data_IF_054155785949
#
_entry.id   IF_054155785949
#
_cell.length_a   1.000
_cell.length_b   1.000
_cell.length_c   1.000
_cell.angle_alpha   90.00
_cell.angle_beta   90.00
_cell.angle_gamma   90.00
#
_symmetry.space_group_name_H-M   'P 1'
#
loop_
_entity.id
_entity.type
_entity.pdbx_description
1 polymer ?
#
# COMPACT_ATOMS: atom_id res chain seq x y z
N UNK A 1 2.87 -13.28 -14.27
CA UNK A 1 3.80 -13.51 -13.23
C UNK A 1 2.78 -13.07 -11.88
N UNK A 2 3.38 -14.02 -10.67
CA UNK A 2 2.46 -13.91 -9.56
C UNK A 2 3.10 -12.84 -8.62
N UNK A 3 1.94 -11.96 -8.79
CA UNK A 3 1.99 -10.25 -7.97
C UNK A 3 2.15 -10.58 -6.33
N UNK A 4 1.47 -12.09 -5.84
CA UNK A 4 2.02 -12.03 -4.35
C UNK A 4 3.04 -11.87 -4.04
N UNK A 5 3.96 -12.69 -4.69
CA UNK A 5 5.47 -12.73 -4.43
C UNK A 5 6.12 -11.52 -4.25
N UNK A 6 5.81 -10.61 -5.30
CA UNK A 6 6.35 -9.36 -5.04
C UNK A 6 5.57 -8.79 -4.39
N UNK A 7 4.60 -8.96 -3.64
CA UNK A 7 3.65 -7.71 -2.51
C UNK A 7 3.79 -8.31 -1.39
N UNK A 8 4.38 -6.67 -0.42
CA UNK A 8 4.52 -7.31 1.05
C UNK A 8 3.13 -6.43 1.59
N UNK A 9 2.46 -7.18 2.33
CA UNK A 9 1.15 -7.14 3.39
C UNK A 9 1.92 -6.70 4.41
N UNK A 10 1.65 -5.92 4.65
CA UNK A 10 1.94 -4.91 6.50
C UNK A 10 0.72 -4.40 7.31
N UNK A 11 0.97 -4.79 8.43
CA UNK A 11 0.03 -3.89 9.44
C UNK A 11 0.76 -3.06 10.66
N UNK A 12 0.28 -1.47 10.60
CA UNK A 12 1.06 -1.07 11.28
C UNK A 12 0.20 -1.01 12.58
N UNK A 13 0.54 -1.26 14.13
CA UNK A 13 0.24 -0.53 14.94
C UNK A 13 0.94 -0.17 15.73
N UNK A 14 0.46 0.68 17.11
CA UNK A 14 0.53 1.96 18.03
C UNK A 14 2.29 1.40 18.12
N UNK A 15 2.43 2.44 17.78
CA UNK A 15 4.41 2.54 18.17
C UNK A 15 5.45 1.76 17.12
N UNK A 16 4.49 1.71 15.96
CA UNK A 16 5.13 0.87 14.78
C UNK A 16 5.34 2.41 13.61
N UNK A 17 6.38 2.18 12.68
CA UNK A 17 6.78 3.28 11.73
C UNK A 17 6.77 2.84 10.52
N UNK A 18 6.95 3.03 9.65
CA UNK A 18 7.42 2.78 8.45
C UNK A 18 8.78 1.83 8.17
N UNK A 19 9.11 2.65 8.93
CA UNK A 19 11.12 2.76 8.53
C UNK A 19 11.16 1.29 9.46
N UNK A 20 10.96 0.79 9.95
CA UNK A 20 10.79 -0.82 11.25
C UNK A 20 10.44 -1.57 10.14
N UNK A 21 10.26 -1.19 8.75
CA UNK A 21 9.17 -2.38 7.60
C UNK A 21 10.56 -3.12 7.21
N UNK A 22 10.29 -4.67 7.46
CA UNK A 22 11.74 -5.75 7.05
C UNK A 22 10.97 -5.73 5.51
N UNK A 23 11.86 -5.32 4.36
CA UNK A 23 11.21 -5.36 3.47
C UNK A 23 12.31 -6.42 2.34
N UNK A 24 11.31 -7.64 2.29
CA UNK A 24 12.13 -8.74 1.66
C UNK A 24 12.58 -8.24 -0.01
N UNK A 25 13.97 -8.61 -0.40
CA UNK A 25 14.12 -8.45 -1.86
C UNK A 25 13.69 -8.82 -2.79
N UNK A 26 13.52 -8.03 -4.11
CA UNK A 26 12.63 -8.56 -4.67
C UNK A 26 10.78 -7.74 -4.59
N UNK A 27 10.79 -7.20 -3.47
CA UNK A 27 9.22 -6.30 -3.23
C UNK A 27 9.21 -5.37 -4.30
N UNK A 28 8.50 -5.57 -4.78
CA UNK A 28 7.59 -4.13 -5.64
C UNK A 28 6.19 -3.62 -5.17
N UNK A 29 5.64 -4.18 -4.50
CA UNK A 29 4.61 -3.61 -4.57
C UNK A 29 3.96 -3.82 -2.63
N UNK A 30 3.10 -2.77 -2.45
CA UNK A 30 3.25 -2.98 -0.86
C UNK A 30 0.88 -2.49 -0.35
N UNK A 31 0.95 -3.47 0.43
CA UNK A 31 -0.36 -3.33 1.00
C UNK A 31 -0.42 -2.92 2.39
N UNK A 32 -0.86 -1.79 2.88
CA UNK A 32 -0.73 -1.27 4.49
C UNK A 32 -2.39 -1.96 4.67
N UNK A 33 -2.78 -3.08 5.65
CA UNK A 33 -3.97 -3.56 6.22
C UNK A 33 -4.10 -2.20 7.47
N UNK A 34 -4.74 -1.56 7.22
CA UNK A 34 -5.12 -0.57 8.36
C UNK A 34 -6.77 -1.19 8.71
N UNK A 35 -6.98 -2.17 8.34
CA UNK A 35 -8.75 -2.75 8.61
C UNK A 35 -8.49 -2.99 10.45
N UNK A 36 -9.96 -2.69 11.22
CA UNK A 36 -10.03 -2.30 12.39
C UNK A 36 -8.87 -1.19 12.72
N UNK A 37 -8.46 -0.67 12.56
CA UNK A 37 -7.11 0.98 12.76
C UNK A 37 -7.95 2.18 13.36
N UNK A 38 -7.79 3.11 14.48
CA UNK A 38 -9.22 4.02 14.90
C UNK A 38 -8.12 5.17 13.85
N UNK A 39 -9.40 6.33 13.78
CA UNK A 39 -9.02 7.47 12.98
C UNK A 39 -7.84 8.18 13.42
N UNK A 40 -7.48 8.19 14.52
CA UNK A 40 -6.28 8.59 15.13
C UNK A 40 -4.66 8.44 14.84
N UNK A 41 -5.06 6.83 14.64
CA UNK A 41 -3.81 6.61 14.26
C UNK A 41 -3.40 6.79 12.67
N UNK A 42 -4.55 6.16 11.99
CA UNK A 42 -4.20 6.82 10.34
C UNK A 42 -4.54 7.94 10.59
N UNK A 43 -4.78 9.27 11.29
CA UNK A 43 -4.41 10.57 10.74
C UNK A 43 -3.02 10.77 10.99
N UNK A 44 -2.51 10.20 11.99
CA UNK A 44 -0.92 10.36 12.42
C UNK A 44 0.18 10.03 11.68
N UNK A 45 -0.42 8.96 10.72
CA UNK A 45 0.52 8.29 9.68
C UNK A 45 0.23 8.84 8.59
N UNK A 46 -0.78 9.47 8.03
CA UNK A 46 -1.06 10.08 6.69
C UNK A 46 0.10 10.21 5.73
N UNK A 47 0.35 11.17 6.58
CA UNK A 47 1.58 12.30 6.02
C UNK A 47 2.79 11.10 5.31
N UNK A 48 3.57 10.06 6.24
CA UNK A 48 4.45 9.26 5.75
C UNK A 48 4.07 8.32 4.98
N UNK A 49 2.49 7.79 4.87
CA UNK A 49 2.12 7.25 3.44
C UNK A 49 1.72 8.04 2.31
N UNK A 50 1.88 9.26 2.33
CA UNK A 50 1.83 10.19 1.00
C UNK A 50 3.11 10.23 0.61
N UNK A 51 3.80 10.20 1.43
CA UNK A 51 5.73 10.20 1.17
C UNK A 51 6.01 9.14 1.08
N UNK A 52 5.11 7.83 1.32
CA UNK A 52 6.09 6.22 0.78
C UNK A 52 5.54 5.60 -0.75
N UNK A 53 4.24 6.22 -0.49
CA UNK A 53 3.46 6.23 -1.84
C UNK A 53 4.12 6.67 -3.03
N UNK A 54 4.55 8.21 -3.01
CA UNK A 54 5.53 8.85 -4.03
C UNK A 54 6.34 7.78 -3.98
N UNK A 55 6.99 7.62 -3.17
CA UNK A 55 8.36 6.50 -3.61
C UNK A 55 8.82 5.54 -4.12
N UNK A 56 7.35 5.11 -3.75
CA UNK A 56 7.19 3.85 -4.50
C UNK A 56 6.43 3.92 -6.03
N UNK A 57 5.91 5.01 -6.06
CA UNK A 57 5.60 5.32 -7.29
C UNK A 57 6.59 5.22 -8.28
N UNK A 58 7.66 6.21 -7.97
CA UNK A 58 8.92 6.39 -8.49
C UNK A 58 9.63 5.32 -8.86
N UNK A 59 9.68 4.18 -8.20
CA UNK A 59 10.19 2.77 -8.26
C UNK A 59 9.07 1.77 -8.99
N UNK A 60 8.06 2.18 -9.85
CA UNK A 60 6.99 1.51 -10.54
C UNK A 60 6.49 0.54 -9.87
N UNK A 61 6.10 0.79 -8.70
CA UNK A 61 5.94 -0.20 -7.80
C UNK A 61 4.42 0.49 -7.45
N UNK A 62 3.42 -0.10 -6.72
CA UNK A 62 2.20 -0.10 -6.48
C UNK A 62 1.85 0.03 -4.67
N UNK A 63 1.44 1.01 -4.02
CA UNK A 63 1.23 1.16 -2.98
C UNK A 63 -0.71 1.07 -2.39
N UNK A 64 -0.71 0.08 -2.10
CA UNK A 64 -2.56 0.09 -1.95
C UNK A 64 -2.70 -0.33 -0.08
N UNK A 65 -4.04 0.57 0.34
CA UNK A 65 -4.18 1.09 1.43
C UNK A 65 -5.74 0.35 1.90
N UNK A 66 -5.65 -1.23 2.78
CA UNK A 66 -6.53 -1.33 3.10
C UNK A 66 -7.57 -0.95 4.08
N UNK A 67 -8.63 -0.17 3.88
CA UNK A 67 -8.60 0.86 5.37
C UNK A 67 -10.92 0.76 5.28
N UNK A 68 -11.02 0.76 6.24
CA UNK A 68 -12.81 1.26 6.57
C UNK A 68 -13.22 2.11 5.81
N UNK A 69 -12.41 3.25 5.64
CA UNK A 69 -13.11 4.73 5.22
C UNK A 69 -11.71 5.47 4.23
N UNK A 70 -12.06 6.00 3.94
CA UNK A 70 -11.02 7.05 2.63
C UNK A 70 -11.28 7.98 3.97
N UNK A 71 -9.28 8.13 3.99
CA UNK A 71 -8.99 9.39 4.78
C UNK A 71 -8.07 10.37 3.69
N UNK A 72 -7.68 10.35 2.54
CA UNK A 72 -6.81 10.97 1.72
C UNK A 72 -6.94 10.56 0.54
N UNK A 73 -7.70 11.69 -0.73
CA UNK A 73 -8.06 11.51 -1.81
C UNK A 73 -6.70 11.24 -2.87
N UNK A 74 -5.00 11.81 -2.50
CA UNK A 74 -4.29 11.25 -3.01
C UNK A 74 -4.05 10.02 -2.88
N UNK A 75 -4.18 9.00 -2.08
CA UNK A 75 -4.15 7.65 -2.01
C UNK A 75 -4.59 6.66 -2.68
N UNK A 76 -3.81 5.29 -2.51
CA UNK A 76 -5.24 4.57 -3.12
C UNK A 76 -6.07 3.67 -1.67
N UNK A 77 -7.17 3.64 -1.45
CA UNK A 77 -7.73 2.94 -0.30
C UNK A 77 -8.80 2.10 -0.87
N UNK A 78 -8.97 1.00 -0.29
CA UNK A 78 -9.94 0.20 -0.55
C UNK A 78 -10.09 -0.70 0.53
N UNK A 79 -11.73 -1.17 0.81
CA UNK A 79 -12.00 -1.74 1.83
C UNK A 79 -11.82 -3.31 2.33
N UNK A 80 -10.79 -4.23 1.43
CA UNK A 80 -10.73 -5.04 1.25
C UNK A 80 -9.14 -5.32 0.71
N UNK A 81 -8.57 -6.49 1.45
CA UNK A 81 -7.38 -7.11 0.84
C UNK A 81 -7.41 -7.93 -0.62
N UNK A 82 -8.42 -8.37 -1.00
CA UNK A 82 -8.95 -9.17 -2.08
C UNK A 82 -8.87 -7.52 -3.13
N UNK A 83 -9.38 -6.47 -2.77
CA UNK A 83 -9.32 -5.36 -3.80
C UNK A 83 -8.00 -4.68 -4.21
N UNK A 84 -7.23 -5.13 -2.77
CA UNK A 84 -6.14 -4.47 -3.11
C UNK A 84 -5.15 -5.14 -4.35
N UNK A 85 -5.18 -6.58 -3.77
CA UNK A 85 -4.57 -7.50 -4.87
C UNK A 85 -5.41 -6.87 -6.20
N UNK A 86 -6.56 -7.16 -6.50
CA UNK A 86 -7.35 -6.73 -8.03
C UNK A 86 -6.37 -5.67 -8.56
N UNK A 87 -6.57 -4.46 -7.62
CA UNK A 87 -6.42 -3.21 -8.09
C UNK A 87 -4.08 -3.20 -8.76
N UNK A 88 -3.49 -4.10 -8.05
CA UNK A 88 -2.22 -4.11 -8.23
C UNK A 88 -2.19 -4.79 -9.71
N UNK A 89 -2.93 -5.76 -9.41
CA UNK A 89 -2.81 -6.52 -10.64
C UNK A 89 -3.54 -5.62 -12.19
N UNK A 90 -4.15 -4.75 -11.90
CA UNK A 90 -4.84 -3.64 -13.12
C UNK A 90 -3.38 -2.76 -13.60
N UNK A 91 -3.02 -2.82 -12.13
CA UNK A 91 -2.21 -1.88 -12.65
C UNK A 91 -0.71 -1.99 -12.98
N UNK A 92 -0.42 -3.13 -12.95
CA UNK A 92 0.89 -4.29 -13.64
C UNK A 92 0.35 -4.51 -15.28
N UNK A 93 -1.06 -4.63 -15.64
CA UNK A 93 -1.40 -5.09 -16.72
C UNK A 93 -1.16 -3.45 -17.40
N UNK A 94 -1.49 -2.71 -16.77
CA UNK A 94 -1.60 -1.37 -17.20
C UNK A 94 -0.34 -0.82 -18.02
N UNK A 95 0.76 -1.25 -17.15
CA UNK A 95 1.98 -0.58 -17.00
C UNK A 95 2.59 -1.81 -18.33
N UNK A 96 2.31 -2.98 -18.68
CA UNK A 96 2.77 -3.87 -19.94
C UNK A 96 2.17 -2.96 -20.74
N UNK A 97 1.10 -2.69 -21.03
CA UNK A 97 0.48 -1.98 -21.96
C UNK A 97 0.92 -0.74 -22.68
N UNK A 98 1.70 0.17 -21.40
CA UNK A 98 2.27 1.20 -22.07
C UNK A 98 3.88 0.98 -22.64
N UNK A 99 4.45 0.05 -22.89
CA UNK A 99 5.51 -0.54 -23.23
C UNK A 99 5.25 -0.35 -25.23
#
# INVERSE_FOLDING_TARGET
MDIQQSTLVFRLSEGHSLSELNIPAGTKHFIADLSGTSEDLVTNIRNKFITFDKTISELKGSFIIVCDFSFDDSLTIVPTLQEAFDYIEMEEIERQLEL
#
